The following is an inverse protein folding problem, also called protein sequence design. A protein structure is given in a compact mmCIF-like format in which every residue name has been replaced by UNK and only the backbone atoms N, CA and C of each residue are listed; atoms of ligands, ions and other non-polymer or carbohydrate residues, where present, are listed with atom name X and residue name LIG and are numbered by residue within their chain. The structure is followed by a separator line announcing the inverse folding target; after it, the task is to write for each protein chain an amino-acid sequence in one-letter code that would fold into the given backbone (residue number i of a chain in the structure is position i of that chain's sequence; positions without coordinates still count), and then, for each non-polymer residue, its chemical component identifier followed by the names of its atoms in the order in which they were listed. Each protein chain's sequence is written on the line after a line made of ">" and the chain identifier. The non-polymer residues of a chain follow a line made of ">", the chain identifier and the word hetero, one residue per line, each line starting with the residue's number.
data_IF_629323407751
#
_entry.id   IF_629323407751
#
_cell.length_a   1.000
_cell.length_b   1.000
_cell.length_c   1.000
_cell.angle_alpha   90.00
_cell.angle_beta   90.00
_cell.angle_gamma   90.00
#
_symmetry.space_group_name_H-M   'P 1'
#
loop_
_entity.id
_entity.type
_entity.pdbx_description
1 polymer ?
#
# COMPACT_ATOMS: atom_id res chain seq x y z
N UNK A 1 -1.24 0.95 7.46
CA UNK A 1 -1.02 2.63 7.91
C UNK A 1 0.27 2.98 7.27
N UNK A 2 0.52 4.38 6.61
CA UNK A 2 1.49 4.67 6.08
C UNK A 2 2.68 4.97 7.24
N UNK A 3 3.49 4.69 7.24
CA UNK A 3 4.89 4.88 7.93
C UNK A 3 5.91 5.97 7.42
N UNK A 4 6.54 5.45 6.91
CA UNK A 4 8.07 6.34 6.07
C UNK A 4 7.88 5.91 4.60
N UNK A 5 9.10 7.55 4.09
CA UNK A 5 9.27 7.32 3.36
C UNK A 5 10.90 6.86 2.86
N UNK A 6 11.47 6.30 2.73
CA UNK A 6 13.42 5.53 2.22
C UNK A 6 13.51 5.96 1.15
N UNK A 7 15.04 6.02 0.49
CA UNK A 7 15.58 5.72 -0.87
C UNK A 7 16.44 4.70 -0.52
N UNK A 8 16.07 3.92 -1.79
CA UNK A 8 17.67 2.97 -1.93
C UNK A 8 18.33 3.12 -2.91
N UNK A 9 19.82 2.93 -2.82
CA UNK A 9 20.37 3.32 -4.15
C UNK A 9 20.44 1.91 -5.07
N UNK A 10 20.46 1.71 -6.37
CA UNK A 10 20.60 0.73 -6.97
C UNK A 10 22.02 0.77 -7.94
N UNK A 11 22.60 -0.19 -8.19
CA UNK A 11 23.57 0.08 -8.26
C UNK A 11 23.63 -0.91 -9.98
N UNK A 12 23.69 -0.23 -10.99
CA UNK A 12 23.56 -0.80 -12.40
C UNK A 12 24.20 -1.15 -13.52
N UNK A 13 24.76 -2.12 -14.42
CA UNK A 13 26.16 -2.00 -15.27
C UNK A 13 25.54 -1.80 -16.71
N UNK A 14 25.75 -0.86 -17.60
CA UNK A 14 25.69 -0.75 -19.17
C UNK A 14 26.95 -1.17 -20.08
N UNK A 15 26.66 -2.00 -20.83
CA UNK A 15 27.98 -2.07 -21.98
C UNK A 15 27.68 -0.95 -23.03
N UNK A 16 29.11 -0.43 -23.25
CA UNK A 16 28.87 0.13 -24.03
C UNK A 16 28.90 0.13 -25.43
N UNK A 17 28.55 1.08 -26.35
CA UNK A 17 29.20 0.69 -28.10
C UNK A 17 30.43 0.13 -28.03
N UNK A 18 31.00 0.18 -27.55
CA UNK A 18 32.48 -0.11 -27.71
C UNK A 18 33.08 -1.29 -26.51
N UNK A 19 31.88 -1.38 -26.07
CA UNK A 19 31.99 -3.19 -25.33
C UNK A 19 32.46 -2.73 -23.66
N UNK A 20 32.74 -1.86 -23.73
CA UNK A 20 33.76 -1.17 -22.13
C UNK A 20 32.27 -1.12 -21.19
N UNK A 21 31.99 -1.47 -19.85
CA UNK A 21 31.44 -1.39 -19.07
C UNK A 21 31.50 -0.68 -18.12
N UNK A 22 29.97 0.04 -18.04
CA UNK A 22 29.85 1.32 -17.01
C UNK A 22 28.89 1.26 -16.31
N UNK A 23 29.54 1.14 -14.71
CA UNK A 23 28.39 1.63 -13.45
C UNK A 23 27.85 2.25 -13.34
N UNK A 24 26.55 2.36 -12.95
CA UNK A 24 26.00 4.00 -12.41
C UNK A 24 25.19 3.52 -11.85
N UNK A 25 24.70 4.78 -10.84
CA UNK A 25 23.71 4.46 -9.60
C UNK A 25 22.45 5.13 -10.14
N UNK A 26 21.28 4.66 -9.55
CA UNK A 26 19.91 4.99 -9.42
C UNK A 26 19.40 5.10 -7.85
N UNK A 27 18.90 6.54 -7.99
CA UNK A 27 18.08 6.11 -6.63
C UNK A 27 16.45 6.24 -6.46
N UNK A 28 16.05 5.12 -6.34
CA UNK A 28 14.68 4.62 -6.14
C UNK A 28 14.01 5.32 -4.80
N UNK A 29 13.20 5.67 -4.49
CA UNK A 29 11.98 6.22 -3.48
C UNK A 29 11.07 5.22 -3.70
N UNK A 30 11.18 4.11 -2.15
CA UNK A 30 10.40 3.33 -2.08
C UNK A 30 9.64 4.00 -0.23
N UNK A 31 8.48 3.21 -0.46
CA UNK A 31 7.37 3.67 0.71
C UNK A 31 7.24 1.85 1.48
N UNK A 32 7.39 2.78 3.02
CA UNK A 32 6.95 1.80 4.01
C UNK A 32 5.75 1.78 4.31
N UNK A 33 4.76 1.25 4.21
CA UNK A 33 3.24 0.64 5.08
C UNK A 33 3.17 -0.51 6.09
N UNK A 34 2.39 -0.02 6.90
CA UNK A 34 2.43 -1.18 7.78
C UNK A 34 0.62 -2.11 7.30
N UNK A 35 0.88 -3.01 7.41
CA UNK A 35 -0.51 -3.85 6.91
C UNK A 35 -1.90 -3.50 8.32
N UNK A 36 -2.81 -3.42 7.21
CA UNK A 36 -3.97 -2.72 8.23
C UNK A 36 -4.86 -4.33 9.06
N UNK A 37 -4.32 -5.11 8.45
CA UNK A 37 -4.80 -7.12 8.38
C UNK A 37 -3.85 -7.75 9.46
N UNK A 38 -2.63 -7.73 9.18
CA UNK A 38 -1.07 -8.17 10.10
C UNK A 38 -0.27 -7.51 10.33
N UNK A 39 -0.33 -6.42 10.55
CA UNK A 39 0.47 -5.37 11.64
C UNK A 39 2.08 -5.33 10.79
N UNK A 40 2.22 -6.30 9.64
CA UNK A 40 3.59 -6.13 9.22
C UNK A 40 3.77 -5.01 8.27
N UNK A 41 5.43 -4.93 8.45
CA UNK A 41 5.29 -3.43 7.48
C UNK A 41 5.87 -4.05 5.91
N UNK A 42 5.61 -4.00 4.96
CA UNK A 42 5.50 -3.31 3.65
C UNK A 42 5.95 -2.64 2.29
N UNK A 43 6.91 -3.21 1.64
CA UNK A 43 7.70 -1.86 0.94
C UNK A 43 6.66 -1.80 -0.25
N UNK A 44 6.66 -0.61 -1.02
CA UNK A 44 6.17 -0.61 -1.95
C UNK A 44 6.91 0.50 -3.19
N UNK A 45 6.82 0.45 -3.97
CA UNK A 45 7.80 1.77 -4.78
C UNK A 45 6.68 3.18 -5.00
N UNK A 46 7.30 4.31 -4.62
CA UNK A 46 6.68 5.61 -5.05
C UNK A 46 5.96 5.46 -5.99
N UNK A 47 6.43 5.13 -7.02
CA UNK A 47 6.03 5.62 -8.97
C UNK A 47 4.54 4.39 -9.40
N UNK A 48 4.65 3.72 -8.06
CA UNK A 48 3.12 2.82 -7.89
C UNK A 48 2.30 3.20 -7.24
N UNK A 49 2.42 3.85 -6.26
CA UNK A 49 1.48 4.58 -5.18
C UNK A 49 0.59 5.77 -5.96
N UNK A 50 -0.48 6.05 -6.04
CA UNK A 50 -1.36 7.30 -6.17
C UNK A 50 -1.22 8.50 -4.82
N UNK A 51 -0.55 9.59 -5.24
CA UNK A 51 -0.21 10.39 -4.60
C UNK A 51 -1.31 10.68 -2.82
N UNK A 52 -2.39 10.24 -3.23
CA UNK A 52 -3.56 10.94 -2.30
C UNK A 52 -3.58 9.81 -1.58
N UNK A 53 -3.20 8.57 -1.49
CA UNK A 53 -2.95 7.66 -1.16
C UNK A 53 -2.20 7.23 0.10
N UNK A 54 -1.06 8.41 -0.03
CA UNK A 54 -0.04 8.26 1.34
C UNK A 54 -0.31 9.26 2.46
N UNK A 55 -2.04 8.47 2.78
CA UNK A 55 -2.54 8.75 4.28
C UNK A 55 -3.09 7.72 4.68
N UNK A 56 -3.77 8.06 6.15
CA UNK A 56 -4.07 6.82 6.85
C UNK A 56 -5.85 6.81 6.44
N UNK A 57 -6.09 7.70 6.10
CA UNK A 57 -7.50 7.31 5.04
C UNK A 57 -8.01 6.41 4.73
N UNK A 58 -7.07 5.54 4.06
CA UNK A 58 -6.93 4.54 3.09
C UNK A 58 -6.40 3.51 4.27
N UNK A 59 -7.12 2.08 3.66
CA UNK A 59 -6.62 0.92 3.73
C UNK A 59 -5.24 0.47 3.09
N UNK A 60 -4.17 0.65 3.65
CA UNK A 60 -2.76 -0.59 3.05
C UNK A 60 -2.43 -2.07 3.68
N UNK A 61 -3.26 -2.74 2.68
CA UNK A 61 -2.79 -4.16 3.14
C UNK A 61 -1.70 -4.52 2.55
N UNK A 62 -0.53 -5.64 2.62
CA UNK A 62 0.20 -6.45 2.28
C UNK A 62 0.00 -7.26 1.18
N UNK A 63 0.24 -7.43 0.07
CA UNK A 63 0.06 -8.47 -0.85
C UNK A 63 0.22 -9.87 -0.17
N UNK A 64 0.57 -10.72 0.93
CA UNK A 64 0.21 -11.55 1.84
C UNK A 64 -0.91 -12.13 2.16
N UNK A 65 -1.71 -10.66 2.61
CA UNK A 65 -2.83 -11.01 2.91
C UNK A 65 -4.38 -10.66 1.88
N UNK A 66 -3.55 -10.31 0.44
CA UNK A 66 -4.64 -10.41 -0.70
C UNK A 66 -5.20 -8.86 -0.43
N UNK A 67 -5.01 -8.13 -1.07
CA UNK A 67 -6.13 -6.59 -1.29
C UNK A 67 -7.08 -6.82 -1.66
N UNK A 68 -7.29 -7.61 -2.85
CA UNK A 68 -8.48 -7.59 -3.04
C UNK A 68 -9.74 -8.38 -2.35
N UNK A 69 -9.06 -9.56 -1.96
CA UNK A 69 -10.29 -10.14 -0.98
C UNK A 69 -9.87 -9.31 0.67
N UNK A 70 -9.72 -8.65 0.65
CA UNK A 70 -9.55 -7.61 1.92
C UNK A 70 -10.41 -6.99 1.18
N UNK A 71 -10.43 -5.97 0.63
CA UNK A 71 -11.41 -4.84 -0.13
C UNK A 71 -12.74 -5.40 -0.28
N UNK A 72 -13.02 -6.69 -1.09
CA UNK A 72 -14.37 -7.38 -1.01
C UNK A 72 -15.13 -7.86 0.33
N UNK A 73 -13.87 -7.88 1.40
CA UNK A 73 -14.66 -8.19 3.23
C UNK A 73 -15.26 -7.27 3.51
N UNK A 74 -14.51 -6.42 3.20
CA UNK A 74 -14.43 -4.75 4.03
C UNK A 74 -16.24 -4.45 3.37
N UNK A 75 -16.74 -4.72 2.08
CA UNK A 75 -17.28 -4.25 0.99
C UNK A 75 -18.56 -4.79 1.72
N UNK A 76 -18.70 -6.55 1.55
CA UNK A 76 -19.48 -7.32 1.98
C UNK A 76 -19.96 -6.53 3.67
N UNK A 77 -19.19 -5.99 4.98
CA UNK A 77 -19.05 -5.70 5.80
C UNK A 77 -20.03 -4.40 6.01
N UNK A 78 -20.00 -3.47 5.32
CA UNK A 78 -20.37 -1.92 5.14
C UNK A 78 -21.60 -2.44 4.42
N UNK A 79 -21.78 -3.23 3.48
CA UNK A 79 -23.69 -3.44 3.25
C UNK A 79 -24.45 -4.20 4.05
N UNK A 80 -24.00 -4.83 5.23
CA UNK A 80 -24.20 -5.64 6.22
C UNK A 80 -24.68 -4.62 7.07
N UNK A 81 -23.85 -3.41 7.61
CA UNK A 81 -24.05 -2.70 8.23
C UNK A 81 -25.28 -1.62 7.62
N UNK A 82 -25.16 -1.76 6.71
CA UNK A 82 -26.46 -0.84 5.65
C UNK A 82 -27.59 -1.36 6.12
N UNK A 83 -27.81 -2.86 5.83
CA UNK A 83 -28.77 -3.59 5.61
C UNK A 83 -29.26 -4.06 6.98
N UNK A 84 -28.84 -3.11 8.00
CA UNK A 84 -29.86 -3.52 9.55
C UNK A 84 -30.78 -3.13 9.74
N UNK A 85 -31.94 -3.48 10.74
CA UNK A 85 -33.38 -2.77 11.10
C UNK A 85 -32.85 -1.44 11.75
N UNK A 86 -33.97 -0.62 11.95
CA UNK A 86 -34.02 1.16 12.27
C UNK A 86 -33.99 1.10 13.55
N UNK A 87 -33.85 -0.14 14.71
CA UNK A 87 -33.92 -0.35 15.76
C UNK A 87 -32.75 -0.57 16.39
N UNK A 88 -31.75 -1.07 15.44
CA UNK A 88 -30.25 -1.51 15.73
C UNK A 88 -29.56 -0.47 16.63
N UNK A 89 -28.94 -0.60 17.81
CA UNK A 89 -28.32 0.26 18.30
C UNK A 89 -26.84 0.68 17.73
N UNK A 90 -26.76 1.26 16.79
CA UNK A 90 -25.96 1.52 15.92
C UNK A 90 -25.94 3.61 15.82
N UNK A 91 -24.95 4.02 16.44
CA UNK A 91 -24.75 5.53 16.45
C UNK A 91 -24.31 5.80 14.63
N UNK A 92 -24.37 6.65 14.18
CA UNK A 92 -24.30 7.51 12.98
C UNK A 92 -22.71 7.56 13.14
N UNK A 93 -21.96 7.36 13.90
CA UNK A 93 -19.96 7.41 13.91
C UNK A 93 -19.26 6.07 13.54
N UNK A 94 -20.66 4.86 14.01
CA UNK A 94 -20.50 3.62 13.44
C UNK A 94 -20.67 3.55 12.26
N UNK A 95 -21.00 3.69 11.30
CA UNK A 95 -22.14 3.47 10.31
C UNK A 95 -20.84 3.90 9.26
#
# INVERSE_FOLDING_TARGET
>A
MFDRTEQEVKWYSRKSKKGKTHSYKRVKTVIIFECDNCHEEFKRDKGQVDPKRLDNAYNHVCPECDPKRFAQKKGAEQRRKLNTTVDGLLTIDQL
#
